data_IF_225766887146
#
_entry.id   IF_225766887146
#
_cell.length_a   1.000
_cell.length_b   1.000
_cell.length_c   1.000
_cell.angle_alpha   90.00
_cell.angle_beta   90.00
_cell.angle_gamma   90.00
#
_symmetry.space_group_name_H-M   'P 1'
#
loop_
_entity.id
_entity.type
_entity.pdbx_description
1 polymer ?
#
# COMPACT_ATOMS: atom_id res chain seq x y z
N UNK A 1 11.90 -2.52 1.97
CA UNK A 1 11.32 -1.68 0.70
C UNK A 1 11.84 -0.01 0.95
N UNK A 2 11.13 0.38 1.83
CA UNK A 2 11.48 1.87 2.14
C UNK A 2 12.60 2.28 1.58
N UNK A 3 13.57 1.55 2.53
CA UNK A 3 14.94 2.25 2.23
C UNK A 3 15.35 1.76 0.70
N UNK A 4 14.46 0.78 -0.34
CA UNK A 4 14.76 1.28 -1.67
C UNK A 4 14.64 2.54 -2.59
N UNK A 5 13.04 2.40 -1.81
CA UNK A 5 12.40 3.64 -2.82
C UNK A 5 13.41 5.27 -1.93
N UNK A 6 13.25 4.91 -0.72
CA UNK A 6 14.21 6.69 -0.11
C UNK A 6 16.01 6.44 -1.26
N UNK A 7 16.37 5.23 -1.17
CA UNK A 7 17.43 5.52 -1.97
C UNK A 7 17.43 5.77 -3.52
N UNK A 8 16.69 5.52 -4.09
CA UNK A 8 16.64 5.82 -5.52
C UNK A 8 15.51 7.45 -5.57
N UNK A 9 14.51 7.66 -5.00
CA UNK A 9 14.53 8.84 -5.05
C UNK A 9 14.97 10.15 -4.29
N UNK A 10 15.73 9.81 -3.29
CA UNK A 10 16.60 11.18 -3.25
C UNK A 10 16.30 11.30 -1.70
N UNK A 11 17.08 12.50 -1.26
CA UNK A 11 16.52 13.00 0.18
C UNK A 11 15.48 13.85 0.44
N UNK A 12 15.11 14.13 -0.38
CA UNK A 12 13.99 14.85 -1.01
C UNK A 12 12.55 13.95 -0.18
N UNK A 13 12.50 12.65 -0.44
CA UNK A 13 11.17 12.04 0.09
C UNK A 13 11.34 12.06 1.84
N UNK A 14 12.71 12.17 2.12
CA UNK A 14 12.50 11.88 3.54
C UNK A 14 12.64 13.58 4.26
N UNK A 15 12.98 14.30 3.58
CA UNK A 15 12.35 15.79 3.93
C UNK A 15 11.41 16.12 4.23
N UNK A 16 10.44 15.74 2.71
CA UNK A 16 9.14 16.20 3.08
C UNK A 16 8.47 14.90 4.09
N UNK A 17 8.63 14.00 4.09
CA UNK A 17 8.23 12.73 5.76
C UNK A 17 8.69 13.86 6.73
N UNK A 18 9.56 14.35 7.06
CA UNK A 18 10.20 14.94 8.63
C UNK A 18 9.08 16.08 8.46
N UNK A 19 8.59 16.81 7.34
CA UNK A 19 8.00 18.32 7.34
C UNK A 19 6.68 17.72 7.63
N UNK A 20 5.75 16.65 7.13
CA UNK A 20 5.00 16.07 7.47
C UNK A 20 4.67 15.56 8.65
N UNK A 21 5.74 15.23 9.34
CA UNK A 21 5.78 14.51 10.95
C UNK A 21 5.82 15.71 11.60
N UNK A 22 6.40 16.53 11.50
CA UNK A 22 6.70 17.72 12.03
C UNK A 22 4.88 18.88 12.29
N UNK A 23 4.46 18.71 11.37
CA UNK A 23 2.68 19.17 11.25
C UNK A 23 1.82 18.73 11.71
N UNK A 24 1.71 17.02 11.56
CA UNK A 24 0.88 16.56 12.09
C UNK A 24 1.23 15.32 13.40
N UNK A 25 2.39 14.91 13.64
CA UNK A 25 2.34 13.91 14.48
C UNK A 25 3.30 12.23 13.34
N UNK A 26 2.54 11.91 14.23
CA UNK A 26 2.55 10.07 13.43
C UNK A 26 1.75 9.82 12.25
N UNK A 27 1.96 8.68 11.58
CA UNK A 27 1.24 8.44 10.27
C UNK A 27 0.90 7.02 11.39
N UNK A 28 -0.43 6.87 12.01
CA UNK A 28 -0.72 5.80 12.39
C UNK A 28 -1.31 4.07 11.91
N UNK A 29 -1.24 3.44 12.14
CA UNK A 29 -1.61 2.23 11.72
C UNK A 29 -2.89 2.27 11.12
N UNK A 30 -2.57 1.66 9.72
CA UNK A 30 -3.69 2.04 8.91
C UNK A 30 -3.71 3.05 7.69
N UNK A 31 -3.23 3.82 8.55
CA UNK A 31 -3.16 5.46 7.80
C UNK A 31 -1.99 5.63 7.10
N UNK A 32 -2.40 6.82 5.98
CA UNK A 32 -1.31 7.05 4.83
C UNK A 32 -0.84 8.52 4.43
N UNK A 33 0.02 8.69 4.42
CA UNK A 33 0.61 10.38 3.43
C UNK A 33 1.09 10.63 2.52
N UNK A 34 1.33 11.15 1.87
CA UNK A 34 1.75 11.25 1.07
C UNK A 34 3.25 11.93 0.49
N UNK A 35 3.56 12.14 -0.29
CA UNK A 35 5.04 13.14 -0.74
C UNK A 35 5.03 12.88 -2.08
N UNK A 36 6.30 14.01 -2.64
CA UNK A 36 6.48 13.86 -3.95
C UNK A 36 7.66 12.67 -4.13
N UNK A 37 7.31 12.07 -5.26
CA UNK A 37 8.37 11.28 -5.56
C UNK A 37 10.10 11.94 -5.96
N UNK A 38 10.48 12.43 -5.42
CA UNK A 38 11.87 13.08 -5.84
C UNK A 38 12.10 13.04 -7.32
N UNK A 39 13.51 11.81 -7.24
CA UNK A 39 14.40 11.27 -8.07
C UNK A 39 13.73 10.35 -8.90
N UNK A 40 12.35 9.86 -8.52
CA UNK A 40 11.54 8.75 -8.85
C UNK A 40 10.73 9.54 -10.47
N UNK A 41 10.77 8.20 -11.25
CA UNK A 41 9.68 8.77 -12.19
C UNK A 41 8.42 8.58 -12.15
N UNK A 42 8.06 8.04 -11.18
CA UNK A 42 6.89 8.24 -10.16
C UNK A 42 6.25 9.62 -9.66
N UNK A 43 5.52 10.42 -10.16
CA UNK A 43 5.18 11.91 -9.18
C UNK A 43 4.95 11.99 -7.78
N UNK A 44 4.85 10.85 -6.99
CA UNK A 44 4.27 10.75 -5.72
C UNK A 44 4.91 9.68 -5.01
N UNK A 45 5.00 9.50 -3.89
CA UNK A 45 5.00 8.13 -3.10
C UNK A 45 4.07 8.56 -2.29
N UNK A 46 3.19 7.36 -1.83
CA UNK A 46 2.31 7.65 -0.53
C UNK A 46 2.57 6.40 0.25
N UNK A 47 2.93 6.42 1.54
CA UNK A 47 3.29 6.34 2.81
C UNK A 47 2.55 5.81 3.51
N UNK A 48 1.82 4.33 4.04
CA UNK A 48 1.25 3.54 4.51
C UNK A 48 1.53 2.68 5.81
N UNK A 49 1.26 2.90 6.78
CA UNK A 49 1.45 1.94 7.85
C UNK A 49 0.93 0.91 7.87
N UNK A 50 1.54 -0.39 7.45
CA UNK A 50 0.44 -1.71 7.62
C UNK A 50 0.61 -2.10 8.94
N UNK A 51 -0.09 -2.98 9.85
CA UNK A 51 -0.01 -3.59 11.12
C UNK A 51 0.81 -4.73 11.19
N UNK A 52 1.82 -4.72 12.13
CA UNK A 52 2.55 -6.13 12.31
C UNK A 52 1.52 -7.54 12.72
N UNK A 53 2.07 -8.29 11.85
CA UNK A 53 0.69 -9.57 12.61
C UNK A 53 1.61 -9.88 13.87
N UNK A 54 -0.17 -10.37 14.63
CA UNK A 54 0.42 -10.47 16.26
C UNK A 54 -0.73 -11.80 16.19
N UNK A 55 -1.14 -12.61 15.28
CA UNK A 55 -1.89 -13.56 15.82
C UNK A 55 -3.33 -13.50 14.89
N UNK A 56 -3.87 -12.19 14.94
CA UNK A 56 -4.82 -12.52 14.18
C UNK A 56 -5.49 -11.82 14.30
N UNK A 57 -6.50 -11.49 16.19
CA UNK A 57 -6.82 -11.06 16.83
C UNK A 57 -7.00 -9.65 17.42
N UNK A 58 -6.28 -8.98 16.93
CA UNK A 58 -5.88 -7.56 16.91
C UNK A 58 -6.07 -6.07 16.00
N UNK A 59 -6.72 -7.07 14.92
CA UNK A 59 -7.79 -6.09 14.20
C UNK A 59 -6.82 -5.97 12.79
N UNK A 60 -5.46 -6.77 13.18
CA UNK A 60 -4.89 -6.66 12.12
C UNK A 60 -5.46 -6.89 10.70
N UNK A 61 -6.68 -7.46 10.01
CA UNK A 61 -7.14 -7.32 8.73
C UNK A 61 -7.64 -6.07 8.61
N UNK A 62 -8.33 -5.71 9.95
CA UNK A 62 -9.06 -4.03 9.33
C UNK A 62 -8.10 -3.17 9.11
N UNK A 63 -7.07 -3.36 9.82
CA UNK A 63 -5.74 -2.08 9.77
C UNK A 63 -4.85 -2.17 8.28
N UNK A 64 -4.78 -3.60 8.06
CA UNK A 64 -4.27 -3.61 6.48
C UNK A 64 -5.33 -3.32 5.35
N UNK A 65 -6.61 -3.29 5.86
CA UNK A 65 -7.54 -3.10 4.79
C UNK A 65 -7.52 -1.51 4.60
N UNK A 66 -7.72 -0.81 6.12
CA UNK A 66 -7.30 0.56 5.76
C UNK A 66 -6.25 1.21 5.19
N UNK A 67 -4.81 0.47 5.47
CA UNK A 67 -3.34 1.08 4.67
C UNK A 67 -3.69 0.65 2.85
N UNK A 68 -4.59 0.03 2.60
CA UNK A 68 -4.68 -0.04 1.31
C UNK A 68 -5.45 0.92 0.72
N UNK A 69 -6.74 1.13 1.68
CA UNK A 69 -7.84 2.16 1.39
C UNK A 69 -7.43 3.24 1.21
N UNK A 70 -6.60 3.86 2.63
CA UNK A 70 -6.19 5.45 2.88
C UNK A 70 -5.29 5.56 2.11
N UNK A 71 -4.64 4.71 1.07
CA UNK A 71 -3.70 4.66 0.09
C UNK A 71 -4.30 5.69 -1.07
N UNK A 72 -5.59 4.66 -1.41
CA UNK A 72 -6.29 4.72 -2.55
C UNK A 72 -6.84 6.24 -2.19
N UNK A 73 -7.23 6.39 -1.87
CA UNK A 73 -8.23 7.56 -1.28
C UNK A 73 -7.05 8.69 -1.00
N UNK A 74 -5.76 8.84 -0.90
CA UNK A 74 -5.24 9.56 -1.10
C UNK A 74 -4.58 9.81 -2.78
N UNK A 75 -4.45 9.10 -3.38
CA UNK A 75 -4.50 9.00 -4.80
C UNK A 75 -5.55 9.55 -5.38
N UNK A 76 -6.74 9.03 -4.91
CA UNK A 76 -8.12 9.97 -6.01
C UNK A 76 -8.40 10.94 -5.51
N UNK A 77 -7.82 11.53 -4.14
CA UNK A 77 -8.24 12.96 -4.22
C UNK A 77 -6.82 13.98 -4.59
N UNK A 78 -5.95 13.38 -4.81
CA UNK A 78 -4.38 13.84 -6.09
C UNK A 78 -4.72 13.56 -7.18
N UNK A 79 -6.08 13.09 -7.76
CA UNK A 79 -6.09 12.84 -9.63
C UNK A 79 -4.95 11.83 -9.75
N UNK A 80 -4.60 10.99 -9.14
CA UNK A 80 -3.60 10.00 -9.51
C UNK A 80 -4.54 8.65 -10.11
N UNK A 81 -4.33 8.48 -10.99
CA UNK A 81 -5.12 7.10 -11.92
C UNK A 81 -4.23 6.18 -12.16
N UNK A 82 -3.20 5.92 -11.81
CA UNK A 82 -2.14 4.78 -11.65
C UNK A 82 -1.25 4.44 -10.99
N UNK A 83 -1.16 3.11 -10.19
CA UNK A 83 -0.68 3.04 -8.69
C UNK A 83 -0.15 1.82 -8.89
N UNK A 84 0.83 1.89 -7.94
CA UNK A 84 1.63 0.63 -7.65
C UNK A 84 1.97 0.25 -6.24
N UNK A 85 1.14 -0.77 -6.19
CA UNK A 85 1.47 -1.39 -4.77
C UNK A 85 2.27 -2.54 -4.21
N UNK A 86 3.21 -2.77 -3.35
CA UNK A 86 3.93 -4.02 -2.87
C UNK A 86 2.65 -4.83 -1.70
N UNK A 87 2.87 -6.07 -1.39
CA UNK A 87 2.62 -6.95 -0.64
C UNK A 87 2.50 -6.26 0.75
N UNK A 88 2.09 -5.30 1.20
CA UNK A 88 1.92 -4.51 2.39
C UNK A 88 2.07 -5.16 3.91
N UNK A 89 2.63 -5.14 4.38
CA UNK A 89 2.93 -6.12 5.79
C UNK A 89 3.41 -7.53 5.88
N UNK A 90 3.62 -8.19 4.63
CA UNK A 90 4.23 -9.58 4.61
C UNK A 90 5.79 -10.06 4.53
N UNK A 91 6.51 -8.85 4.69
CA UNK A 91 8.00 -8.66 4.94
C UNK A 91 7.72 -8.84 6.23
N UNK A 92 8.98 -7.90 6.65
CA UNK A 92 9.23 -7.71 8.32
C UNK A 92 8.53 -7.48 9.57
N UNK A 93 7.24 -7.17 8.65
CA UNK A 93 5.75 -7.06 9.68
C UNK A 93 5.25 -8.73 9.65
N UNK A 94 5.54 -9.91 8.96
CA UNK A 94 5.14 -10.92 9.19
C UNK A 94 3.65 -11.33 9.00
N UNK A 95 2.99 -10.41 7.82
CA UNK A 95 1.85 -10.94 7.81
C UNK A 95 1.37 -12.14 6.93
N UNK A 96 0.76 -13.21 7.16
CA UNK A 96 0.27 -14.56 6.49
C UNK A 96 0.12 -14.09 4.89
N UNK A 97 0.76 -14.37 3.84
CA UNK A 97 0.72 -13.80 2.35
C UNK A 97 -0.69 -13.68 2.04
N UNK A 98 -1.08 -15.25 1.98
CA UNK A 98 -2.58 -15.83 1.62
C UNK A 98 -3.83 -15.17 1.97
N UNK A 99 -3.43 -14.04 3.31
CA UNK A 99 -4.07 -13.71 4.03
C UNK A 99 -4.54 -12.08 3.48
N UNK A 100 -3.00 -11.72 3.66
CA UNK A 100 -2.88 -10.46 2.99
C UNK A 100 -3.33 -10.15 1.81
N UNK A 101 -2.85 -11.10 0.55
CA UNK A 101 -3.35 -10.72 -0.98
C UNK A 101 -5.05 -11.05 -0.77
N UNK A 102 -5.47 -11.75 -0.22
CA UNK A 102 -7.29 -11.57 -0.09
C UNK A 102 -7.58 -10.70 0.22
N UNK A 103 -6.91 -9.88 1.18
CA UNK A 103 -7.42 -8.45 2.19
C UNK A 103 -6.87 -7.59 0.87
N UNK A 104 -5.94 -7.14 0.00
CA UNK A 104 -5.79 -6.53 -0.83
C UNK A 104 -6.23 -6.55 -1.53
N UNK A 105 -6.38 -7.80 -2.51
CA UNK A 105 -7.52 -7.76 -3.68
C UNK A 105 -9.08 -7.15 -3.60
N UNK A 106 -9.07 -7.67 -2.19
CA UNK A 106 -10.43 -7.32 -1.96
C UNK A 106 -11.00 -5.89 -2.10
N UNK A 107 -9.94 -5.29 -1.06
CA UNK A 107 -9.90 -3.54 -0.97
C UNK A 107 -10.21 -3.10 -1.90
N UNK A 108 -8.98 -3.27 -3.01
CA UNK A 108 -9.02 -2.46 -4.21
C UNK A 108 -10.14 -2.86 -5.23
N UNK A 109 -10.59 -3.99 -5.24
CA UNK A 109 -11.95 -4.14 -5.85
C UNK A 109 -13.13 -3.27 -5.22
N UNK A 110 -13.27 -3.39 -4.01
CA UNK A 110 -14.40 -2.59 -3.55
C UNK A 110 -13.97 -1.14 -3.54
N UNK A 111 -13.02 -0.79 -3.70
CA UNK A 111 -12.34 0.87 -3.81
C UNK A 111 -12.88 1.00 -4.57
N UNK A 112 -12.43 0.26 -5.71
CA UNK A 112 -12.67 0.48 -7.68
C UNK A 112 -13.70 0.46 -8.52
N UNK A 113 -15.43 0.05 -7.37
CA UNK A 113 -16.32 -0.25 -7.64
C UNK A 113 -17.09 1.87 -7.52
N UNK A 114 -16.18 2.43 -7.17
CA UNK A 114 -16.91 3.99 -6.83
C UNK A 114 -16.27 4.81 -7.95
N UNK A 115 -14.70 4.33 -7.93
CA UNK A 115 -13.74 5.34 -8.23
C UNK A 115 -12.82 5.12 -9.55
N UNK A 116 -12.85 5.32 -10.72
CA UNK A 116 -12.17 5.15 -11.59
C UNK A 116 -10.58 5.13 -11.30
N UNK A 117 -10.11 4.37 -11.39
CA UNK A 117 -8.31 3.75 -11.92
C UNK A 117 -8.22 3.29 -13.56
N UNK A 118 -7.54 4.41 -14.13
CA UNK A 118 -7.13 3.19 -15.46
C UNK A 118 -6.07 2.15 -14.87
N UNK A 119 -5.23 2.04 -14.01
CA UNK A 119 -4.53 0.72 -13.36
C UNK A 119 -4.08 0.61 -12.25
N UNK A 120 -4.10 -0.01 -11.65
CA UNK A 120 -3.57 -0.99 -10.10
C UNK A 120 -3.09 -1.97 -10.26
N UNK A 121 -1.40 -1.84 -9.98
CA UNK A 121 -0.45 -2.81 -9.98
C UNK A 121 -0.11 -3.62 -8.65
N UNK A 122 0.26 -4.75 -8.40
CA UNK A 122 0.59 -5.73 -7.30
C UNK A 122 1.95 -5.96 -7.95
N UNK A 123 2.89 -5.45 -7.17
CA UNK A 123 4.60 -5.38 -7.75
C UNK A 123 5.09 -6.35 -6.51
N UNK A 124 5.22 -7.86 -7.31
CA UNK A 124 5.49 -8.66 -5.76
C UNK A 124 6.80 -9.59 -6.24
N UNK A 125 7.86 -9.45 -5.16
CA UNK A 125 9.03 -9.69 -5.52
C UNK A 125 9.74 -11.16 -5.18
N UNK A 126 8.74 -12.20 -5.10
CA UNK A 126 8.99 -13.83 -5.30
C UNK A 126 7.58 -14.29 -5.93
N UNK A 127 7.83 -15.44 -6.22
CA UNK A 127 6.91 -16.26 -7.12
C UNK A 127 5.53 -16.96 -6.07
N UNK A 128 6.21 -16.52 -4.74
CA UNK A 128 5.11 -17.70 -4.13
C UNK A 128 4.02 -16.30 -3.31
N UNK A 129 4.61 -15.54 -3.54
CA UNK A 129 3.77 -14.14 -3.44
C UNK A 129 2.71 -13.44 -4.46
N UNK A 130 3.51 -13.95 -5.48
CA UNK A 130 2.56 -13.52 -6.93
C UNK A 130 1.47 -14.64 -6.81
N UNK A 131 2.05 -15.84 -6.81
CA UNK A 131 0.60 -16.86 -6.57
C UNK A 131 -0.51 -16.49 -6.13
N UNK A 132 -0.12 -16.42 -4.62
CA UNK A 132 -1.44 -16.14 -3.29
C UNK A 132 -1.91 -14.58 -3.89
N UNK A 133 -1.59 -13.72 -4.39
CA UNK A 133 -2.63 -12.67 -5.11
C UNK A 133 -2.89 -13.11 -6.51
N UNK A 134 -2.57 -13.94 -7.19
CA UNK A 134 -3.34 -14.41 -9.02
C UNK A 134 -4.65 -15.50 -8.20
N UNK A 135 -4.36 -16.32 -7.25
CA UNK A 135 -5.15 -17.45 -6.73
C UNK A 135 -6.38 -16.41 -5.95
N UNK A 136 -5.99 -15.33 -5.15
CA UNK A 136 -6.55 -14.16 -4.23
C UNK A 136 -7.95 -13.52 -5.70
N UNK A 137 -6.75 -13.32 -6.98
CA UNK A 137 -7.84 -12.33 -7.81
C UNK A 137 -8.41 -13.18 -8.64
N UNK A 138 -8.50 -14.63 -8.88
CA UNK A 138 -9.08 -15.44 -9.54
C UNK A 138 -10.37 -15.56 -8.63
N UNK A 139 -10.72 -16.08 -7.06
CA UNK A 139 -11.46 -16.17 -6.75
C UNK A 139 -12.45 -14.73 -6.81
N UNK A 140 -11.71 -13.63 -6.27
CA UNK A 140 -12.75 -12.19 -6.04
C UNK A 140 -13.10 -11.76 -7.38
N UNK A 141 -12.27 -11.91 -8.23
CA UNK A 141 -12.83 -11.05 -9.90
C UNK A 141 -13.02 -12.20 -10.60
N UNK A 142 -13.76 -13.33 -10.67
CA UNK A 142 -13.70 -14.32 -11.83
C UNK A 142 -13.95 -13.61 -13.09
N UNK A 143 -13.16 -13.85 -14.04
CA UNK A 143 -13.20 -13.10 -14.96
C UNK A 143 -14.53 -13.68 -16.29
#
# INVERSE_FOLDING_TARGET
>A
MDGAIHRAGGPQILQECKEIRARQGGCPTGAAVITGGGRLKASYVIHTVGPVWSGGDNREDELLRSAYWNSLALARERGIRTVSFPSISTGVYHFPVERAARIAVQTVLDFTREHEFEEIRFVLFDGRTHRSFEEAMEELAPV
#
